data_IF_640936118983
#
_entry.id   IF_640936118983
#
_cell.length_a   1.000
_cell.length_b   1.000
_cell.length_c   1.000
_cell.angle_alpha   90.00
_cell.angle_beta   90.00
_cell.angle_gamma   90.00
#
_symmetry.space_group_name_H-M   'P 1'
#
loop_
_entity.id
_entity.type
_entity.pdbx_description
1 polymer ?
#
# COMPACT_ATOMS: atom_id res chain seq x y z
N UNK A 1 -31.88 -2.86 -7.51
CA UNK A 1 -31.01 -2.36 -8.50
C UNK A 1 -29.43 -3.15 -8.48
N UNK A 2 -28.98 -2.86 -7.01
CA UNK A 2 -27.78 -3.31 -6.99
C UNK A 2 -27.57 -4.75 -7.24
N UNK A 3 -28.62 -5.80 -7.46
CA UNK A 3 -28.39 -7.10 -8.05
C UNK A 3 -28.39 -7.29 -9.26
N UNK A 4 -28.84 -6.29 -9.99
CA UNK A 4 -29.11 -5.82 -11.32
C UNK A 4 -27.65 -5.46 -11.94
N UNK A 5 -26.97 -4.83 -11.13
CA UNK A 5 -25.99 -3.78 -11.73
C UNK A 5 -24.76 -4.94 -11.06
N UNK A 6 -24.68 -5.99 -9.97
CA UNK A 6 -23.72 -6.91 -9.77
C UNK A 6 -23.98 -8.28 -11.41
N UNK A 7 -25.11 -8.48 -11.66
CA UNK A 7 -25.68 -9.49 -12.81
C UNK A 7 -24.47 -8.97 -13.66
N UNK A 8 -24.98 -7.58 -14.64
CA UNK A 8 -24.33 -6.88 -15.86
C UNK A 8 -22.59 -6.64 -15.76
N UNK A 9 -22.54 -6.66 -14.20
CA UNK A 9 -20.96 -6.28 -14.14
C UNK A 9 -20.58 -8.06 -14.39
N UNK A 10 -21.08 -8.92 -14.23
CA UNK A 10 -20.36 -10.50 -14.25
C UNK A 10 -20.52 -10.85 -15.64
N UNK A 11 -21.77 -10.21 -16.29
CA UNK A 11 -21.63 -10.86 -17.73
C UNK A 11 -20.51 -10.14 -18.97
N UNK A 12 -20.61 -9.05 -18.61
CA UNK A 12 -19.48 -7.32 -19.29
C UNK A 12 -17.79 -7.94 -18.89
N UNK A 13 -17.35 -8.33 -17.38
CA UNK A 13 -16.20 -8.56 -16.58
C UNK A 13 -15.67 -9.43 -16.96
N UNK A 14 -14.30 -9.45 -17.58
CA UNK A 14 -13.27 -10.84 -16.72
C UNK A 14 -12.46 -10.41 -16.18
N UNK A 15 -12.05 -11.23 -14.60
CA UNK A 15 -11.43 -10.34 -13.33
C UNK A 15 -11.44 -12.03 -12.57
N UNK A 16 -10.35 -11.85 -11.71
CA UNK A 16 -9.48 -12.53 -11.06
C UNK A 16 -9.26 -11.50 -9.73
N UNK A 17 -10.08 -12.54 -8.35
CA UNK A 17 -9.40 -11.79 -7.08
C UNK A 17 -8.09 -13.17 -6.69
N UNK A 18 -7.40 -12.72 -6.12
CA UNK A 18 -6.95 -13.25 -5.53
C UNK A 18 -7.48 -13.42 -4.01
N UNK A 19 -7.28 -14.77 -3.55
CA UNK A 19 -8.36 -14.65 -2.07
C UNK A 19 -7.21 -14.51 -0.97
N UNK A 20 -7.36 -13.95 0.06
CA UNK A 20 -6.86 -13.19 0.84
C UNK A 20 -5.93 -14.83 1.68
N UNK A 21 -5.20 -15.40 1.71
CA UNK A 21 -4.37 -16.18 2.09
C UNK A 21 -4.11 -15.16 3.71
N UNK A 22 -3.49 -15.65 4.33
CA UNK A 22 -3.17 -15.13 5.37
C UNK A 22 -1.22 -14.78 5.20
N UNK A 23 -1.29 -13.44 4.07
CA UNK A 23 0.12 -12.99 3.44
C UNK A 23 0.33 -12.26 4.42
N UNK A 24 2.18 -12.76 4.63
CA UNK A 24 2.70 -12.15 5.61
C UNK A 24 3.24 -10.85 5.31
N UNK A 25 2.40 -9.83 6.71
CA UNK A 25 2.42 -8.50 6.28
C UNK A 25 3.93 -7.69 6.15
N UNK A 26 4.66 -8.77 5.43
CA UNK A 26 6.33 -8.00 4.93
C UNK A 26 6.09 -7.86 2.91
N UNK A 27 5.06 -8.22 2.79
CA UNK A 27 5.32 -8.02 0.85
C UNK A 27 5.34 -6.13 0.59
N UNK A 28 6.34 -5.68 -0.43
CA UNK A 28 6.58 -4.83 -0.52
C UNK A 28 5.46 -4.44 -1.89
N UNK A 29 5.00 -4.67 -2.28
CA UNK A 29 3.52 -4.76 -2.99
C UNK A 29 3.00 -6.21 -3.28
N UNK A 30 1.27 -6.36 -3.33
CA UNK A 30 0.66 -7.74 -3.06
C UNK A 30 -0.20 -7.23 -4.53
N UNK A 31 -0.51 -8.49 -5.25
CA UNK A 31 -2.34 -8.30 -5.84
C UNK A 31 -3.21 -8.47 -5.34
N UNK A 32 -4.11 -8.24 -5.41
CA UNK A 32 -5.46 -8.50 -4.83
C UNK A 32 -6.20 -8.78 -5.83
N UNK A 33 -6.51 -8.16 -6.70
CA UNK A 33 -7.14 -8.79 -7.91
C UNK A 33 -6.93 -8.09 -9.61
N UNK A 34 -7.42 -8.29 -10.31
CA UNK A 34 -7.00 -8.27 -11.89
C UNK A 34 -8.07 -8.02 -13.13
N UNK A 35 -8.24 -7.52 -14.35
CA UNK A 35 -9.63 -8.09 -14.84
C UNK A 35 -9.47 -6.78 -16.01
N UNK A 36 -10.50 -7.11 -16.92
CA UNK A 36 -11.34 -6.69 -18.08
C UNK A 36 -12.60 -6.25 -18.08
N UNK A 37 -13.02 -5.08 -18.54
CA UNK A 37 -14.46 -4.83 -18.59
C UNK A 37 -14.62 -3.51 -19.70
N UNK A 38 -15.52 -4.48 -20.57
CA UNK A 38 -16.22 -3.67 -21.67
C UNK A 38 -17.27 -2.88 -21.06
N UNK A 39 -17.22 -1.34 -20.85
CA UNK A 39 -18.20 -1.00 -20.14
C UNK A 39 -19.82 -0.49 -21.26
N UNK A 40 -20.51 -1.00 -20.39
CA UNK A 40 -21.97 -0.23 -21.12
C UNK A 40 -22.05 1.24 -21.23
N UNK A 41 -22.96 2.14 -22.45
CA UNK A 41 -23.16 3.62 -22.32
C UNK A 41 -23.65 3.93 -20.86
N UNK A 42 -22.69 5.37 -20.27
CA UNK A 42 -23.17 5.70 -19.05
C UNK A 42 -23.08 4.39 -17.79
N UNK A 43 -22.64 3.56 -18.19
CA UNK A 43 -22.07 2.47 -17.03
C UNK A 43 -21.09 3.45 -16.26
N UNK A 44 -21.74 3.60 -14.73
CA UNK A 44 -20.57 4.62 -13.51
C UNK A 44 -20.68 2.96 -12.71
N UNK A 45 -19.39 3.32 -11.70
CA UNK A 45 -19.22 2.98 -10.62
C UNK A 45 -18.78 3.85 -9.45
N UNK A 46 -19.50 4.19 -8.20
CA UNK A 46 -19.43 4.91 -7.29
C UNK A 46 -20.49 5.56 -7.16
N UNK A 47 -20.46 6.45 -6.27
CA UNK A 47 -19.19 6.78 -4.96
C UNK A 47 -19.09 5.60 -3.93
N UNK A 48 -18.11 4.99 -4.41
CA UNK A 48 -17.13 4.17 -3.08
C UNK A 48 -15.75 4.75 -3.23
N UNK A 49 -15.38 3.80 -1.99
CA UNK A 49 -14.38 3.93 -1.02
C UNK A 49 -13.66 2.81 -0.78
N UNK A 50 -12.80 2.46 -1.41
CA UNK A 50 -11.83 1.12 -1.73
C UNK A 50 -10.68 0.90 -0.37
N UNK A 51 -10.24 -0.15 -0.27
CA UNK A 51 -9.17 -0.13 0.93
C UNK A 51 -7.71 -0.19 0.07
N UNK A 52 -8.09 -0.61 -1.11
CA UNK A 52 -6.99 -1.43 -2.08
C UNK A 52 -6.38 0.45 -2.66
N UNK A 53 -5.12 0.43 -3.66
CA UNK A 53 -4.63 1.17 -4.91
C UNK A 53 -5.57 0.19 -5.92
N UNK A 54 -6.09 0.95 -6.54
CA UNK A 54 -6.40 0.09 -8.45
C UNK A 54 -6.06 1.17 -9.43
N UNK A 55 -5.33 0.50 -10.16
CA UNK A 55 -4.91 1.01 -11.79
C UNK A 55 -6.27 0.90 -12.71
N UNK A 56 -6.59 1.73 -13.41
CA UNK A 56 -6.76 1.07 -14.60
C UNK A 56 -6.11 1.86 -15.56
N UNK A 57 -6.65 1.32 -16.55
CA UNK A 57 -5.79 1.44 -18.04
C UNK A 57 -6.47 1.63 -18.84
N UNK A 58 -6.87 2.40 -19.69
CA UNK A 58 -8.01 2.39 -20.92
C UNK A 58 -7.67 2.16 -22.30
N UNK A 59 -7.83 0.96 -22.55
CA UNK A 59 -7.51 0.62 -23.79
C UNK A 59 -8.02 0.90 -25.16
N UNK A 60 -9.65 1.58 -24.97
CA UNK A 60 -10.17 1.88 -26.05
C UNK A 60 -11.55 2.27 -25.43
N UNK A 61 -12.64 3.92 -26.59
CA UNK A 61 -13.34 4.58 -26.04
C UNK A 61 -12.77 5.41 -25.03
N UNK A 62 -13.36 5.88 -23.98
CA UNK A 62 -13.42 7.14 -23.18
C UNK A 62 -14.38 7.30 -22.42
N UNK A 63 -13.84 8.01 -20.89
CA UNK A 63 -15.00 8.14 -19.81
C UNK A 63 -14.45 9.06 -18.66
N UNK A 64 -15.03 9.10 -17.66
CA UNK A 64 -14.43 10.45 -16.45
C UNK A 64 -14.49 9.85 -15.37
N UNK A 65 -13.30 10.22 -14.94
CA UNK A 65 -13.39 10.31 -13.34
C UNK A 65 -13.48 11.70 -12.51
N UNK A 66 -14.40 11.27 -11.60
CA UNK A 66 -14.44 12.28 -10.54
C UNK A 66 -13.98 11.79 -9.28
N UNK A 67 -13.11 12.58 -8.97
CA UNK A 67 -11.92 12.23 -8.22
C UNK A 67 -11.46 13.84 -6.83
N UNK A 68 -12.09 13.74 -5.65
CA UNK A 68 -11.74 14.91 -4.72
C UNK A 68 -12.42 16.05 -5.54
N UNK A 69 -13.70 16.47 -6.20
CA UNK A 69 -14.64 17.48 -6.78
C UNK A 69 -13.87 18.15 -8.26
N UNK A 70 -12.78 17.57 -8.45
CA UNK A 70 -12.17 17.50 -9.92
C UNK A 70 -12.20 16.34 -10.89
N UNK A 71 -12.82 16.59 -12.18
CA UNK A 71 -13.17 15.89 -12.93
C UNK A 71 -12.06 15.81 -14.12
N UNK A 72 -11.68 14.62 -14.95
CA UNK A 72 -10.94 14.39 -15.40
C UNK A 72 -11.87 13.70 -16.75
N UNK A 73 -11.16 14.31 -17.66
CA UNK A 73 -11.85 13.11 -19.22
C UNK A 73 -10.17 12.55 -19.27
N UNK A 74 -10.82 11.27 -19.81
CA UNK A 74 -9.98 9.88 -19.88
C UNK A 74 -10.07 8.93 -20.73
N UNK A 75 -9.47 8.86 -22.30
CA UNK A 75 -9.12 8.24 -22.91
C UNK A 75 -7.88 7.31 -23.22
N UNK A 76 -8.59 6.26 -24.63
CA UNK A 76 -7.16 5.36 -24.74
C UNK A 76 -5.90 5.97 -24.80
N UNK A 77 -5.20 4.75 -24.17
CA UNK A 77 -4.11 5.12 -23.72
C UNK A 77 -3.62 5.90 -22.36
N UNK A 78 -4.46 6.07 -21.73
CA UNK A 78 -4.28 6.95 -20.42
C UNK A 78 -4.39 5.46 -19.41
N UNK A 79 -4.09 5.98 -18.07
CA UNK A 79 -4.05 5.37 -17.10
C UNK A 79 -4.81 6.62 -15.57
N UNK A 80 -5.92 5.68 -15.11
CA UNK A 80 -6.06 6.43 -13.24
C UNK A 80 -5.70 5.94 -12.51
N UNK A 81 -5.45 6.25 -10.94
CA UNK A 81 -5.44 5.38 -9.82
C UNK A 81 -6.70 6.16 -9.01
N UNK A 82 -6.83 5.14 -8.16
CA UNK A 82 -7.92 4.90 -7.68
C UNK A 82 -7.18 4.76 -5.99
N UNK A 83 -7.25 5.44 -4.91
CA UNK A 83 -6.38 5.50 -4.05
C UNK A 83 -7.26 5.23 -2.94
N UNK A 84 -6.63 4.25 -2.08
CA UNK A 84 -7.36 3.83 -0.70
C UNK A 84 -7.97 4.60 0.49
N UNK A 85 -9.33 3.99 0.77
CA UNK A 85 -10.01 5.93 1.79
C UNK A 85 -10.63 6.87 1.11
N UNK A 86 -10.42 6.68 -0.20
CA UNK A 86 -10.74 8.22 -0.89
C UNK A 86 -12.00 7.72 -1.87
N UNK A 87 -12.92 8.62 -1.54
CA UNK A 87 -14.05 8.43 -2.21
C UNK A 87 -14.37 8.94 -3.82
N UNK A 88 -14.63 7.80 -5.02
CA UNK A 88 -14.26 7.88 -5.69
C UNK A 88 -15.57 7.85 -6.78
N UNK A 89 -15.42 8.46 -7.92
CA UNK A 89 -16.73 7.86 -8.99
C UNK A 89 -16.08 8.04 -10.63
N UNK A 90 -16.71 7.21 -10.89
CA UNK A 90 -16.30 7.13 -12.52
C UNK A 90 -17.37 6.57 -13.55
N UNK A 91 -17.49 7.08 -14.74
CA UNK A 91 -18.20 6.72 -15.71
C UNK A 91 -17.84 6.46 -17.40
N UNK A 92 -18.25 5.46 -17.70
CA UNK A 92 -17.85 5.30 -19.09
C UNK A 92 -18.96 6.81 -19.73
N UNK A 93 -18.12 7.01 -20.92
CA UNK A 93 -18.83 8.10 -22.15
C UNK A 93 -20.18 7.08 -22.65
N UNK A 94 -21.35 8.25 -22.72
CA UNK A 94 -22.91 7.64 -23.77
C UNK A 94 -22.50 7.01 -25.01
N UNK A 95 -21.60 7.52 -26.00
CA UNK A 95 -21.06 7.25 -27.33
C UNK A 95 -20.11 6.16 -27.49
N UNK A 96 -19.33 6.82 -26.70
CA UNK A 96 -17.88 5.72 -26.91
C UNK A 96 -17.44 5.22 -25.45
N UNK A 97 -18.14 4.26 -24.89
CA UNK A 97 -17.78 4.01 -23.28
C UNK A 97 -16.43 3.14 -23.37
N UNK A 98 -15.75 3.17 -22.52
CA UNK A 98 -14.09 2.55 -22.41
C UNK A 98 -14.45 0.96 -22.48
N UNK A 99 -13.64 0.73 -22.47
CA UNK A 99 -13.26 -0.74 -22.44
C UNK A 99 -11.38 -0.19 -21.99
N UNK A 100 -11.48 -0.79 -20.57
CA UNK A 100 -10.25 -0.84 -19.90
C UNK A 100 -10.00 -2.07 -19.14
N UNK A 101 -8.60 -2.15 -18.53
CA UNK A 101 -8.08 -3.06 -17.24
C UNK A 101 -8.29 -2.56 -16.26
N UNK A 102 -7.73 -2.89 -15.28
CA UNK A 102 -7.30 -2.59 -13.93
C UNK A 102 -6.45 -4.12 -13.33
N UNK A 103 -5.42 -3.10 -12.28
CA UNK A 103 -5.05 -4.29 -11.15
C UNK A 103 -5.06 -3.20 -9.75
N UNK A 104 -5.73 -3.98 -8.94
CA UNK A 104 -5.59 -3.46 -7.74
C UNK A 104 -4.47 -4.64 -6.61
N UNK A 105 -3.93 -3.60 -5.91
CA UNK A 105 -2.85 -4.18 -4.93
C UNK A 105 -2.83 -3.19 -3.69
N UNK A 106 -2.06 -3.82 -2.82
CA UNK A 106 -1.65 -3.41 -1.63
C UNK A 106 -0.08 -3.48 -1.17
N UNK A 107 0.25 -3.10 0.04
CA UNK A 107 1.71 -3.02 0.43
C UNK A 107 2.35 -1.63 0.81
N UNK A 108 3.23 -1.79 1.60
CA UNK A 108 4.08 -0.89 1.95
C UNK A 108 4.69 -0.10 0.90
N UNK A 109 5.13 -0.83 -0.14
CA UNK A 109 6.38 0.15 -1.19
C UNK A 109 4.82 0.69 -2.63
N UNK A 110 3.67 0.27 -2.22
CA UNK A 110 2.50 0.74 -3.02
C UNK A 110 2.66 2.44 -3.46
N UNK A 111 2.63 3.46 -2.91
CA UNK A 111 2.54 4.25 -3.01
C UNK A 111 3.62 4.85 -3.54
N UNK A 112 5.18 4.57 -3.02
CA UNK A 112 6.89 4.84 -3.68
C UNK A 112 6.46 4.36 -5.06
N UNK A 113 5.67 3.40 -5.29
CA UNK A 113 5.94 2.74 -6.75
C UNK A 113 4.73 3.66 -7.95
N UNK A 114 3.93 4.27 -7.00
CA UNK A 114 2.90 5.19 -7.79
C UNK A 114 3.55 6.24 -8.26
N UNK A 115 4.64 6.87 -7.05
CA UNK A 115 4.98 7.95 -7.39
C UNK A 115 6.21 7.89 -8.58
N UNK A 116 6.81 6.93 -8.62
CA UNK A 116 7.98 6.44 -9.83
C UNK A 116 6.90 6.33 -11.08
N UNK A 117 6.05 5.77 -10.95
CA UNK A 117 5.15 5.75 -12.41
C UNK A 117 4.75 7.04 -12.60
N UNK A 118 4.72 7.80 -11.66
CA UNK A 118 4.45 9.73 -11.93
C UNK A 118 3.04 10.16 -11.71
N UNK A 119 2.36 9.25 -10.88
CA UNK A 119 0.84 9.09 -10.19
C UNK A 119 0.75 10.32 -9.32
N UNK A 120 -0.20 10.95 -8.30
CA UNK A 120 0.06 11.74 -7.22
C UNK A 120 -1.48 11.74 -6.71
N UNK A 121 -2.17 12.35 -5.80
CA UNK A 121 -3.64 12.72 -5.39
C UNK A 121 -3.82 13.81 -6.14
N UNK A 122 -2.93 14.67 -6.71
CA UNK A 122 -3.53 15.99 -7.42
C UNK A 122 -3.16 15.16 -9.12
N UNK A 123 -2.87 14.16 -9.36
CA UNK A 123 -2.44 14.05 -10.57
C UNK A 123 -2.61 12.43 -11.10
N UNK A 124 -3.98 12.27 -11.06
CA UNK A 124 -4.54 10.49 -10.45
C UNK A 124 -4.91 9.98 -12.04
N UNK A 125 -4.28 10.79 -13.46
CA UNK A 125 -4.26 10.48 -14.32
C UNK A 125 -2.95 10.53 -14.70
N UNK A 126 -2.80 9.90 -16.14
CA UNK A 126 -1.42 9.70 -17.02
C UNK A 126 -1.53 9.16 -18.13
N UNK A 127 -0.97 9.71 -19.68
CA UNK A 127 -0.47 9.47 -20.62
C UNK A 127 0.36 8.62 -20.79
N UNK A 128 0.08 6.94 -20.79
CA UNK A 128 1.04 5.93 -21.25
C UNK A 128 1.15 6.00 -22.95
N UNK A 129 2.32 5.61 -23.09
CA UNK A 129 2.66 4.89 -24.44
C UNK A 129 2.06 3.74 -25.35
N UNK A 130 2.36 2.77 -25.34
CA UNK A 130 1.85 1.54 -25.95
C UNK A 130 1.50 1.04 -24.52
N UNK A 131 0.07 0.18 -24.47
CA UNK A 131 -0.90 -0.29 -23.56
C UNK A 131 -1.42 -1.77 -23.63
N UNK A 132 -0.78 -1.67 -25.06
CA UNK A 132 -0.71 -3.13 -25.46
C UNK A 132 0.02 -4.26 -24.93
N UNK A 133 1.20 -4.10 -24.11
CA UNK A 133 1.55 -4.74 -23.24
C UNK A 133 1.61 -4.80 -21.93
N UNK A 134 0.67 -4.03 -21.32
CA UNK A 134 -0.41 -3.95 -19.87
C UNK A 134 -1.29 -5.34 -20.29
N UNK A 135 -2.16 -5.29 -21.35
CA UNK A 135 -3.04 -5.89 -21.74
C UNK A 135 -2.83 -7.62 -22.12
N UNK A 136 -1.85 -7.60 -22.94
CA UNK A 136 -1.36 -8.75 -22.77
C UNK A 136 -1.22 -9.45 -21.02
N UNK A 137 -0.52 -9.20 -20.68
CA UNK A 137 0.03 -9.17 -19.02
C UNK A 137 -1.21 -9.61 -18.31
N UNK A 138 -2.23 -9.27 -17.96
CA UNK A 138 -3.50 -9.16 -17.57
C UNK A 138 -3.96 -10.23 -18.33
N UNK A 139 -4.15 -10.39 -19.17
CA UNK A 139 -4.88 -11.50 -19.88
C UNK A 139 -3.86 -12.82 -19.62
N UNK A 140 -2.41 -13.06 -19.24
CA UNK A 140 -1.55 -13.64 -19.07
C UNK A 140 -2.34 -14.18 -17.22
N UNK A 141 -2.35 -12.94 -16.72
CA UNK A 141 -2.34 -13.54 -15.13
C UNK A 141 -4.44 -13.63 -14.95
N UNK A 142 -4.97 -13.61 -15.89
CA UNK A 142 -6.21 -14.29 -16.03
C UNK A 142 -6.20 -15.95 -16.40
N UNK A 143 -5.45 -15.91 -17.28
CA UNK A 143 -5.14 -17.21 -18.15
C UNK A 143 -5.00 -18.65 -16.63
N UNK A 144 -3.80 -18.01 -15.84
CA UNK A 144 -3.56 -18.66 -14.51
C UNK A 144 -4.64 -18.28 -13.35
N UNK A 145 -6.09 -19.03 -13.93
CA UNK A 145 -7.06 -19.02 -12.38
C UNK A 145 -6.14 -19.78 -11.74
N UNK A 146 -5.40 -20.71 -11.38
CA UNK A 146 -4.86 -21.49 -10.15
C UNK A 146 -4.71 -20.66 -9.31
N UNK A 147 -4.79 -21.33 -8.24
CA UNK A 147 -4.43 -20.94 -6.78
C UNK A 147 -3.46 -21.24 -6.05
N UNK A 148 -2.57 -22.29 -6.91
CA UNK A 148 -0.86 -22.80 -6.67
C UNK A 148 -0.41 -21.42 -6.53
N UNK A 149 0.96 -21.87 -6.19
CA UNK A 149 2.13 -21.33 -5.84
C UNK A 149 2.60 -20.55 -7.63
N UNK A 150 2.72 -21.21 -8.15
CA UNK A 150 3.62 -20.99 -9.67
C UNK A 150 2.17 -20.14 -10.47
N UNK A 151 0.74 -20.43 -10.50
CA UNK A 151 -0.18 -19.23 -10.36
C UNK A 151 0.05 -17.93 -9.68
N UNK A 152 0.06 -18.12 -8.50
CA UNK A 152 0.12 -16.62 -7.35
C UNK A 152 2.07 -16.04 -8.12
N UNK A 153 2.56 -17.19 -8.41
CA UNK A 153 4.43 -15.97 -8.66
C UNK A 153 4.10 -15.62 -10.16
N UNK A 154 3.61 -16.32 -10.56
CA UNK A 154 3.09 -15.25 -12.15
C UNK A 154 2.47 -14.25 -12.30
N UNK A 155 0.74 -14.47 -11.47
CA UNK A 155 0.50 -13.16 -11.62
C UNK A 155 1.41 -11.91 -10.51
N UNK A 156 2.18 -12.44 -9.79
CA UNK A 156 3.04 -11.28 -9.40
C UNK A 156 3.92 -10.56 -9.88
N UNK A 157 4.37 -11.59 -11.01
CA UNK A 157 6.01 -11.18 -11.40
C UNK A 157 4.84 -10.75 -13.55
N UNK A 158 4.11 -10.86 -13.46
CA UNK A 158 3.39 -9.87 -14.42
C UNK A 158 2.45 -8.51 -13.71
N UNK A 159 2.36 -8.23 -12.66
CA UNK A 159 2.31 -7.45 -11.71
C UNK A 159 3.39 -6.21 -11.92
N UNK A 160 4.64 -6.97 -11.36
CA UNK A 160 5.85 -6.28 -11.29
C UNK A 160 6.14 -5.54 -12.58
N UNK A 161 6.18 -6.24 -13.70
CA UNK A 161 6.34 -6.38 -14.79
C UNK A 161 5.74 -4.60 -15.49
N UNK A 162 4.18 -4.61 -15.63
CA UNK A 162 3.32 -3.62 -15.81
C UNK A 162 4.15 -2.69 -15.08
N UNK A 163 4.25 -2.46 -13.46
CA UNK A 163 4.84 -1.26 -13.07
C UNK A 163 6.67 -0.67 -13.29
N UNK A 164 7.15 -2.04 -13.58
CA UNK A 164 8.53 -1.61 -14.43
C UNK A 164 8.26 -0.62 -15.65
N UNK A 165 7.58 -1.31 -16.52
CA UNK A 165 7.16 -0.61 -17.66
C UNK A 165 6.22 1.12 -18.06
N UNK A 166 5.82 1.11 -16.52
CA UNK A 166 4.73 2.24 -16.29
C UNK A 166 5.94 3.07 -16.04
N UNK A 167 6.92 2.78 -15.22
CA UNK A 167 8.00 4.03 -14.90
C UNK A 167 9.37 4.11 -15.54
N UNK A 168 9.54 3.27 -16.63
CA UNK A 168 10.40 3.44 -17.40
C UNK A 168 9.78 4.24 -18.47
N UNK A 169 8.34 4.47 -19.12
CA UNK A 169 7.68 5.03 -20.16
C UNK A 169 7.63 6.33 -18.86
N UNK A 170 6.86 6.57 -17.74
CA UNK A 170 7.22 7.98 -16.99
C UNK A 170 8.49 8.92 -16.67
N UNK A 171 9.46 7.60 -16.98
CA UNK A 171 10.89 8.51 -16.65
C UNK A 171 11.50 9.27 -18.28
N UNK A 172 10.81 9.02 -19.47
CA UNK A 172 10.56 9.22 -20.37
C UNK A 172 9.92 10.53 -20.50
N UNK A 173 9.49 11.16 -20.02
CA UNK A 173 8.40 12.26 -19.62
C UNK A 173 8.76 13.11 -19.40
N UNK A 174 9.96 12.86 -18.58
CA UNK A 174 10.35 14.39 -17.22
C UNK A 174 11.47 14.43 -17.36
N UNK A 175 12.42 15.31 -17.93
CA UNK A 175 13.69 15.88 -17.85
C UNK A 175 14.65 15.34 -16.32
N UNK A 176 14.40 14.56 -15.81
CA UNK A 176 15.15 14.29 -14.62
C UNK A 176 15.40 12.55 -14.57
N UNK A 177 16.45 12.16 -14.90
CA UNK A 177 16.70 11.07 -14.70
C UNK A 177 17.64 10.90 -12.85
N UNK A 178 16.37 10.94 -11.98
CA UNK A 178 17.07 10.31 -11.16
C UNK A 178 16.82 8.68 -10.92
N UNK A 179 18.10 7.85 -11.66
CA UNK A 179 18.65 7.15 -11.18
C UNK A 179 17.52 6.36 -9.97
N UNK A 180 17.00 5.17 -10.13
CA UNK A 180 16.71 4.32 -9.00
C UNK A 180 17.78 4.71 -7.74
N UNK A 181 17.01 5.66 -7.14
CA UNK A 181 18.17 5.60 -5.75
C UNK A 181 18.07 4.58 -4.97
N UNK A 182 19.32 3.80 -4.99
CA UNK A 182 19.37 2.91 -4.24
C UNK A 182 18.74 3.05 -3.22
N UNK A 183 17.73 1.90 -2.78
CA UNK A 183 17.61 1.69 -0.98
C UNK A 183 18.19 2.48 -0.42
N UNK A 184 17.54 3.55 0.28
CA UNK A 184 18.31 4.46 1.21
C UNK A 184 19.10 3.60 2.12
N UNK A 185 19.97 3.28 2.83
CA UNK A 185 20.26 2.28 3.77
C UNK A 185 19.84 2.52 5.16
N UNK A 186 19.11 4.01 5.38
CA UNK A 186 18.19 4.43 6.14
C UNK A 186 16.83 4.04 6.28
N UNK A 187 16.42 4.07 4.95
CA UNK A 187 14.98 3.29 4.27
C UNK A 187 14.92 1.68 4.47
N UNK A 188 15.93 1.22 4.15
CA UNK A 188 16.30 -0.03 4.61
C UNK A 188 15.99 -0.81 5.86
N UNK A 189 16.42 0.41 7.06
CA UNK A 189 16.99 -0.12 8.24
C UNK A 189 15.18 0.30 8.86
N UNK A 190 14.68 1.38 8.68
CA UNK A 190 13.27 1.81 8.71
C UNK A 190 12.06 0.91 8.53
N UNK A 191 12.63 0.08 7.69
CA UNK A 191 11.82 -0.96 6.67
C UNK A 191 11.83 -2.28 7.95
N UNK A 192 13.06 -2.38 7.95
CA UNK A 192 13.72 -3.70 8.72
C UNK A 192 13.32 -3.41 10.51
N UNK A 193 13.43 -2.36 11.23
CA UNK A 193 12.45 -1.49 12.76
C UNK A 193 11.16 -1.78 12.43
N UNK A 194 10.50 -1.53 11.45
CA UNK A 194 9.23 -1.52 11.36
C UNK A 194 8.30 -3.29 11.44
N UNK A 195 9.13 -3.90 10.68
CA UNK A 195 8.93 -5.38 10.58
C UNK A 195 9.11 -6.32 11.74
N UNK A 196 9.95 -6.07 12.40
CA UNK A 196 10.79 -6.42 13.38
C UNK A 196 10.70 -6.40 14.73
N UNK A 197 10.09 -5.00 15.07
CA UNK A 197 10.65 -4.25 15.94
C UNK A 197 9.87 -4.98 17.46
N UNK A 198 9.18 -5.88 17.28
CA UNK A 198 8.58 -6.93 18.44
C UNK A 198 9.80 -8.10 18.68
N UNK A 199 11.23 -8.62 17.63
CA UNK A 199 12.11 -9.48 17.97
C UNK A 199 13.04 -8.55 18.47
N UNK A 200 14.07 -9.26 19.12
CA UNK A 200 15.78 -8.98 19.70
C UNK A 200 16.68 -8.00 18.43
N UNK A 201 16.45 -7.00 18.29
CA UNK A 201 17.03 -6.15 17.29
C UNK A 201 18.34 -5.73 18.19
N UNK A 202 19.05 -5.71 17.20
CA UNK A 202 20.55 -5.53 17.82
C UNK A 202 21.04 -4.14 16.40
N UNK A 203 21.36 -3.30 16.71
CA UNK A 203 21.55 -2.06 15.65
C UNK A 203 22.60 -2.66 15.23
N UNK A 204 24.03 -3.21 15.94
CA UNK A 204 24.96 -3.71 14.83
C UNK A 204 24.62 -4.54 13.90
N UNK A 205 24.12 -5.84 14.31
CA UNK A 205 23.85 -6.63 13.34
C UNK A 205 22.63 -6.14 12.23
N UNK A 206 21.90 -5.17 12.46
CA UNK A 206 21.55 -4.83 11.51
C UNK A 206 22.16 -3.78 9.88
N UNK A 207 22.92 -3.01 10.64
CA UNK A 207 24.26 -2.50 9.97
C UNK A 207 25.31 -3.22 8.83
N UNK A 208 25.69 -4.23 9.69
CA UNK A 208 26.54 -5.38 9.11
C UNK A 208 25.34 -6.40 7.83
N UNK A 209 24.36 -6.17 8.16
CA UNK A 209 23.07 -7.22 7.10
C UNK A 209 23.36 -6.18 5.70
N UNK A 210 23.32 -5.04 6.31
CA UNK A 210 23.27 -3.82 4.84
C UNK A 210 24.72 -3.43 4.55
N UNK A 211 25.62 -4.00 5.01
CA UNK A 211 27.30 -3.35 4.29
C UNK A 211 27.82 -2.88 4.95
N UNK A 212 27.36 -1.75 6.32
CA UNK A 212 27.67 -0.66 6.34
C UNK A 212 28.27 -0.45 7.73
N UNK A 213 28.91 0.86 8.60
CA UNK A 213 29.21 0.38 9.85
C UNK A 213 27.76 1.22 10.40
N UNK A 214 28.04 0.80 11.81
CA UNK A 214 27.24 1.08 12.91
C UNK A 214 26.91 2.44 12.90
N UNK A 215 28.17 3.49 12.62
CA UNK A 215 28.44 4.81 13.05
C UNK A 215 27.76 5.75 11.71
N UNK A 216 27.80 5.07 10.15
CA UNK A 216 27.57 5.41 9.30
C UNK A 216 25.77 5.19 9.19
N UNK A 217 25.50 3.91 9.57
CA UNK A 217 24.05 3.95 10.00
C UNK A 217 23.28 5.15 10.66
N UNK A 218 23.67 5.01 12.00
CA UNK A 218 23.21 6.06 13.03
C UNK A 218 23.38 7.38 12.26
N UNK A 219 24.44 8.22 11.60
CA UNK A 219 24.32 9.31 10.56
C UNK A 219 23.05 9.40 9.80
N UNK A 220 22.80 8.23 8.67
CA UNK A 220 22.38 8.29 7.81
C UNK A 220 20.80 9.12 7.98
N UNK A 221 20.17 7.66 9.17
CA UNK A 221 18.85 7.76 10.66
C UNK A 221 18.84 8.80 10.94
N UNK A 222 19.46 9.82 11.58
CA UNK A 222 19.53 10.94 12.26
C UNK A 222 19.43 12.20 10.98
N UNK A 223 19.96 11.92 9.72
CA UNK A 223 20.16 12.80 8.72
C UNK A 223 18.14 12.93 8.45
N UNK A 224 17.77 11.86 8.18
CA UNK A 224 16.53 11.30 7.40
C UNK A 224 15.41 11.38 8.14
N UNK A 225 15.77 10.84 9.45
CA UNK A 225 14.47 10.98 9.94
C UNK A 225 14.41 11.37 11.69
N UNK A 226 15.41 12.10 12.09
CA UNK A 226 15.95 13.00 12.96
C UNK A 226 16.36 12.33 13.90
N UNK A 227 16.05 10.85 14.39
CA UNK A 227 16.35 10.17 15.03
C UNK A 227 17.75 9.17 14.59
N UNK A 228 17.96 7.96 16.02
CA UNK A 228 19.21 7.16 15.50
C UNK A 228 18.61 6.06 15.79
N UNK A 229 18.70 4.99 15.15
CA UNK A 229 18.15 3.57 14.89
C UNK A 229 17.61 2.82 15.90
N UNK A 230 18.00 3.16 17.14
CA UNK A 230 17.39 3.16 18.64
C UNK A 230 16.91 3.45 18.83
N UNK A 231 17.06 4.78 19.05
CA UNK A 231 15.57 6.21 18.95
C UNK A 231 14.59 5.44 18.02
N UNK A 232 14.40 4.59 16.94
CA UNK A 232 13.40 4.61 16.36
C UNK A 232 12.80 3.54 16.81
N UNK A 233 13.66 2.84 16.79
CA UNK A 233 12.73 1.33 17.69
C UNK A 233 12.30 1.55 18.88
N UNK A 234 12.65 2.30 19.53
CA UNK A 234 12.12 2.54 20.79
C UNK A 234 10.53 2.90 20.25
N UNK A 235 10.85 4.05 19.75
CA UNK A 235 9.78 4.80 19.17
C UNK A 235 8.51 4.23 18.74
N UNK A 236 8.94 3.45 17.28
CA UNK A 236 7.82 2.08 17.38
C UNK A 236 7.54 1.19 17.81
N UNK A 237 8.14 0.52 19.06
CA UNK A 237 7.22 -0.10 19.80
C UNK A 237 6.41 0.65 20.79
N UNK A 238 7.10 2.27 21.35
CA UNK A 238 6.18 2.60 22.14
C UNK A 238 4.74 2.84 21.66
N UNK A 239 4.60 3.38 20.22
CA UNK A 239 3.71 3.35 19.54
C UNK A 239 2.76 2.35 19.26
N UNK A 240 3.02 1.19 19.21
CA UNK A 240 2.25 0.19 19.50
C UNK A 240 1.64 -0.79 20.11
N UNK A 241 2.84 -0.05 21.67
CA UNK A 241 1.76 -0.81 23.17
C UNK A 241 1.28 0.91 23.19
N UNK A 242 1.21 1.81 23.12
CA UNK A 242 -0.10 3.33 23.23
C UNK A 242 -0.94 2.46 21.99
N UNK A 243 -1.26 1.85 20.96
CA UNK A 243 -2.20 1.36 20.40
C UNK A 243 -2.63 0.03 21.22
N UNK A 244 -1.77 -0.60 21.77
CA UNK A 244 -2.70 -2.05 22.31
C UNK A 244 -3.30 -1.92 23.43
N UNK A 245 -2.77 -0.67 24.68
CA UNK A 245 -3.40 -0.07 25.47
C UNK A 245 -4.59 0.21 25.19
N UNK A 246 -4.89 1.32 24.63
CA UNK A 246 -5.83 1.75 24.14
C UNK A 246 -7.35 0.60 23.80
N UNK A 247 -6.60 -0.11 22.80
CA UNK A 247 -7.68 -1.21 21.90
C UNK A 247 -8.01 -2.31 22.72
N UNK A 248 -6.85 -2.73 23.66
CA UNK A 248 -7.24 -4.09 23.78
C UNK A 248 -6.92 -4.31 25.62
N UNK A 249 -7.79 -5.08 26.05
CA UNK A 249 -7.57 -5.90 27.60
C UNK A 249 -6.50 -6.78 27.91
N UNK A 250 -5.66 -6.82 27.22
CA UNK A 250 -4.66 -7.61 27.06
C UNK A 250 -3.38 -7.63 28.87
N UNK A 251 -3.24 -8.28 29.19
CA UNK A 251 -2.36 -8.04 30.50
C UNK A 251 -1.41 -6.97 30.20
N UNK A 252 -0.92 -6.50 30.57
CA UNK A 252 0.64 -5.19 31.01
C UNK A 252 1.89 -5.90 29.94
N UNK A 253 2.10 -7.10 30.57
CA UNK A 253 2.85 -8.56 30.55
C UNK A 253 3.07 -8.77 29.34
N UNK A 254 1.88 -9.05 28.69
CA UNK A 254 1.49 -9.41 27.17
C UNK A 254 1.24 -8.58 26.21
N UNK A 255 1.57 -7.54 26.23
CA UNK A 255 1.75 -5.79 25.62
C UNK A 255 3.02 -5.46 25.46
N UNK A 256 3.98 -5.71 26.79
CA UNK A 256 5.54 -5.69 26.94
C UNK A 256 6.33 -7.09 26.06
N UNK A 257 5.68 -8.15 26.11
CA UNK A 257 6.10 -9.04 24.98
C UNK A 257 6.02 -8.71 23.41
N UNK A 258 4.66 -7.98 23.43
CA UNK A 258 4.52 -7.92 21.92
C UNK A 258 5.66 -7.00 21.48
N UNK A 259 5.79 -6.05 22.13
CA UNK A 259 6.47 -4.77 21.76
C UNK A 259 7.97 -5.10 21.95
N UNK A 260 8.39 -6.00 22.35
CA UNK A 260 9.39 -6.87 22.19
C UNK A 260 10.42 -6.47 23.14
N UNK A 261 9.62 -6.74 24.69
CA UNK A 261 10.65 -6.28 25.66
C UNK A 261 10.10 -7.60 26.84
N UNK A 262 10.99 -8.60 27.02
CA UNK A 262 11.21 -9.35 27.50
C UNK A 262 10.95 -8.98 29.20
N UNK A 263 11.41 -7.53 29.56
CA UNK A 263 11.09 -7.50 30.63
C UNK A 263 9.55 -6.09 30.60
N UNK A 264 8.79 -6.43 31.63
CA UNK A 264 7.52 -5.84 31.83
C UNK A 264 7.87 -4.45 32.74
N UNK A 265 8.90 -4.63 33.57
CA UNK A 265 9.76 -3.61 34.47
C UNK A 265 10.51 -2.75 33.82
N UNK A 266 11.46 -3.13 32.81
CA UNK A 266 12.09 -1.96 31.74
C UNK A 266 11.18 -1.32 31.01
N UNK A 267 9.78 -2.53 30.37
CA UNK A 267 9.36 -1.73 29.51
C UNK A 267 8.38 -0.88 30.21
N UNK A 268 7.90 -0.62 31.55
CA UNK A 268 7.43 0.27 32.12
C UNK A 268 7.70 1.44 32.30
N UNK A 269 8.92 1.40 32.42
CA UNK A 269 10.04 2.18 32.85
C UNK A 269 10.54 2.84 31.51
N UNK A 270 10.39 3.06 30.74
CA UNK A 270 10.52 3.50 29.24
C UNK A 270 9.42 4.31 28.69
N UNK A 271 8.24 3.20 28.84
CA UNK A 271 6.34 4.14 28.66
C UNK A 271 6.69 5.14 29.45
N UNK A 272 6.64 5.23 30.68
CA UNK A 272 7.23 6.27 31.60
C UNK A 272 6.94 6.97 31.59
N UNK A 273 8.78 6.84 31.20
CA UNK A 273 9.88 8.25 30.59
C UNK A 273 9.37 8.68 29.17
N UNK A 274 8.06 7.77 28.50
CA UNK A 274 8.33 8.68 26.71
C UNK A 274 6.81 9.28 27.28
N UNK A 275 5.68 9.15 27.85
CA UNK A 275 4.54 9.39 27.95
C UNK A 275 4.31 9.74 29.63
N UNK A 276 4.95 9.91 30.22
CA UNK A 276 4.86 10.70 31.75
C UNK A 276 4.04 10.27 32.60
N UNK A 277 3.60 8.77 32.58
CA UNK A 277 2.79 7.98 32.96
C UNK A 277 2.70 6.24 32.95
N UNK A 278 2.48 5.71 33.94
CA UNK A 278 2.73 4.09 34.03
C UNK A 278 1.69 3.58 32.95
N UNK A 279 2.35 2.53 32.16
CA UNK A 279 1.19 1.57 30.85
C UNK A 279 -0.28 1.30 31.25
N UNK A 280 -0.54 1.06 33.05
CA UNK A 280 -1.93 0.83 33.70
C UNK A 280 -2.68 1.72 33.53
N UNK A 281 -2.02 3.18 34.21
CA UNK A 281 -2.79 4.42 34.36
C UNK A 281 -3.46 5.41 32.85
N UNK A 282 -2.16 4.65 31.78
CA UNK A 282 -2.32 5.39 30.51
C UNK A 282 -3.74 4.67 29.96
N UNK A 283 -3.81 3.09 30.51
CA UNK A 283 -5.09 2.41 29.70
C UNK A 283 -6.20 2.53 30.36
N UNK A 284 -6.08 3.35 31.72
CA UNK A 284 -7.14 4.02 32.95
C UNK A 284 -7.78 4.88 32.10
N UNK A 285 -6.58 5.65 31.76
CA UNK A 285 -7.44 7.47 30.98
C UNK A 285 -7.78 7.44 29.59
N UNK A 286 -7.13 6.68 28.61
CA UNK A 286 -7.12 6.52 27.29
C UNK A 286 -8.10 5.06 26.74
N UNK A 287 -8.37 4.19 27.34
CA UNK A 287 -8.76 2.72 26.80
C UNK A 287 -10.53 3.16 26.51
N UNK A 288 -10.77 2.32 25.92
CA UNK A 288 -12.02 2.25 25.70
C UNK A 288 -13.12 2.00 26.37
N UNK A 289 -13.26 1.50 27.29
CA UNK A 289 -13.65 1.40 28.55
C UNK A 289 -14.27 2.73 29.05
N UNK A 290 -13.42 3.73 29.22
CA UNK A 290 -13.09 5.24 29.77
C UNK A 290 -14.34 6.12 29.43
N UNK A 291 -14.81 5.68 27.42
CA UNK A 291 -15.74 6.32 27.08
C UNK A 291 -16.97 6.49 26.80
N UNK A 292 -17.30 5.45 27.62
CA UNK A 292 -18.93 4.48 27.80
C UNK A 292 -19.36 5.42 28.98
N UNK A 293 -18.58 6.30 30.10
CA UNK A 293 -19.08 6.57 31.30
C UNK A 293 -18.91 8.29 30.96
N UNK A 294 -18.99 8.85 30.15
CA UNK A 294 -19.29 10.17 30.04
C UNK A 294 -20.31 10.56 28.63
#
# INVERSE_FOLDING_TARGET
>A
MEERRKKEFLENSDYFFETKGKTSASAYVCLDFCGFEHCLPRHSYGPDIRKNYVIHVVLDGKGMLDHMGKRWWIEKGQAFILYPGEENTYYADKNEPWYYCWIGFHGDGAERILEKIGFSRSRPVLTLGDVSGTERMIMEMLSSKSLSLDGKLLRSACMLKIFSEMIAEGAQGSESVETLGEVSYSEYAVRYINNHFSEKIRIRDLAERIGISRSYLVKLMKQETGMSPQEFLIETRMRRAKDLLTRTHDPIRNIASECGYDDALAFSKVFKSRFGMNPSDYRQTFGKSSREKL
#
